data_IF_111325601106
#
_entry.id   IF_111325601106
#
_cell.length_a   1.000
_cell.length_b   1.000
_cell.length_c   1.000
_cell.angle_alpha   90.00
_cell.angle_beta   90.00
_cell.angle_gamma   90.00
#
_symmetry.space_group_name_H-M   'P 1'
#
loop_
_entity.id
_entity.type
_entity.pdbx_description
1 polymer ?
#
# COMPACT_ATOMS: atom_id res chain seq x y z
N UNK A 1 -39.09 29.50 16.95
CA UNK A 1 -37.71 30.17 16.13
C UNK A 1 -36.30 29.77 16.51
N UNK A 2 -35.68 29.43 15.37
CA UNK A 2 -34.60 28.76 15.39
C UNK A 2 -33.54 29.80 16.00
N UNK A 3 -32.11 29.01 16.31
CA UNK A 3 -30.46 29.01 16.07
C UNK A 3 -30.04 27.64 16.30
N UNK A 4 -28.68 27.49 15.29
CA UNK A 4 -28.33 26.36 15.46
C UNK A 4 -26.60 27.01 16.08
N UNK A 5 -26.21 25.61 16.27
CA UNK A 5 -24.67 25.91 16.61
C UNK A 5 -23.91 25.15 16.30
N UNK A 6 -23.04 24.47 14.96
CA UNK A 6 -22.32 23.73 14.86
C UNK A 6 -21.43 24.26 15.44
N UNK A 7 -20.16 23.01 15.91
CA UNK A 7 -18.49 23.52 15.14
C UNK A 7 -18.02 21.97 15.59
N UNK A 8 -17.38 21.44 14.28
CA UNK A 8 -16.75 20.51 13.85
C UNK A 8 -15.00 20.47 14.19
N UNK A 9 -15.01 18.63 14.77
CA UNK A 9 -13.73 18.56 15.42
C UNK A 9 -12.72 17.70 14.44
N UNK A 10 -11.97 18.76 14.01
CA UNK A 10 -11.22 18.43 13.44
C UNK A 10 -10.53 17.04 12.61
N UNK A 11 -10.24 16.87 11.17
CA UNK A 11 -8.84 16.65 10.28
C UNK A 11 -8.18 16.39 10.87
N UNK A 12 -7.17 14.93 10.81
CA UNK A 12 -5.84 14.94 10.92
C UNK A 12 -5.51 14.02 9.81
N UNK A 13 -5.34 14.88 8.88
CA UNK A 13 -4.97 14.34 7.11
C UNK A 13 -3.01 13.95 7.92
N UNK A 14 -2.77 13.01 8.33
CA UNK A 14 -1.51 12.66 8.09
C UNK A 14 -1.13 12.56 6.95
N UNK A 15 0.26 13.15 6.89
CA UNK A 15 1.20 13.19 5.81
C UNK A 15 0.65 12.94 3.96
N UNK A 16 1.23 14.87 4.13
CA UNK A 16 1.50 14.78 2.52
C UNK A 16 2.79 13.85 2.32
N UNK A 17 2.90 13.31 1.65
CA UNK A 17 3.88 13.31 1.08
C UNK A 17 4.32 14.33 -0.15
N UNK A 18 5.25 14.86 0.33
CA UNK A 18 5.07 16.08 -0.85
C UNK A 18 6.46 15.14 -2.14
N UNK A 19 5.76 15.10 -3.11
CA UNK A 19 6.73 14.28 -4.53
C UNK A 19 7.07 15.31 -4.96
N UNK A 20 7.65 16.30 -4.67
CA UNK A 20 8.50 17.04 -5.23
C UNK A 20 10.24 16.25 -5.26
N UNK A 21 10.11 15.16 -6.47
CA UNK A 21 11.46 14.76 -6.93
C UNK A 21 11.55 15.30 -8.63
N UNK A 22 11.22 16.10 -9.30
CA UNK A 22 11.55 16.54 -10.66
C UNK A 22 12.83 16.17 -10.73
N UNK A 23 13.05 14.52 -11.50
CA UNK A 23 14.36 14.65 -12.01
C UNK A 23 14.08 13.53 -13.46
N UNK A 24 14.21 14.98 -14.26
CA UNK A 24 14.33 13.97 -15.77
C UNK A 24 15.11 13.28 -15.88
N UNK A 25 14.99 12.17 -15.99
CA UNK A 25 15.94 11.02 -16.60
C UNK A 25 15.31 10.11 -17.76
N UNK A 26 15.14 10.33 -18.66
CA UNK A 26 14.76 9.57 -19.74
C UNK A 26 15.93 8.28 -19.84
N UNK A 27 15.09 7.27 -19.40
CA UNK A 27 15.26 5.47 -19.44
C UNK A 27 15.01 4.53 -18.30
N UNK A 28 14.27 3.98 -19.45
CA UNK A 28 13.28 2.30 -19.24
C UNK A 28 12.01 2.49 -17.86
N UNK A 29 11.05 2.52 -18.51
CA UNK A 29 9.72 2.68 -18.28
C UNK A 29 9.77 1.40 -17.10
N UNK A 30 10.30 2.06 -15.76
CA UNK A 30 10.32 1.54 -14.28
C UNK A 30 9.22 1.44 -13.68
N UNK A 31 8.12 0.29 -14.42
CA UNK A 31 7.15 0.25 -13.30
C UNK A 31 7.24 -0.16 -12.33
N UNK A 32 6.84 1.00 -11.75
CA UNK A 32 7.28 1.19 -9.93
C UNK A 32 6.14 -0.62 -9.28
N UNK A 33 6.47 -0.84 -8.38
CA UNK A 33 6.26 -2.15 -7.51
C UNK A 33 4.88 -0.93 -6.55
N UNK A 34 4.00 -2.27 -6.96
CA UNK A 34 2.83 -1.13 -6.11
C UNK A 34 2.63 -1.58 -4.65
N UNK A 35 4.09 -2.94 -4.49
CA UNK A 35 3.85 -2.91 -2.94
C UNK A 35 5.04 -3.16 -2.24
N UNK A 36 5.89 -2.92 -1.37
CA UNK A 36 6.96 -2.50 -0.75
C UNK A 36 6.91 -4.06 0.18
N UNK A 37 8.75 -4.35 0.04
CA UNK A 37 8.79 -5.30 1.37
C UNK A 37 8.57 -5.18 3.25
N UNK A 38 8.31 -5.55 3.21
CA UNK A 38 7.84 -5.46 4.51
C UNK A 38 6.39 -4.47 5.14
N UNK A 39 5.61 -3.89 4.12
CA UNK A 39 4.13 -3.66 3.83
C UNK A 39 3.52 -5.04 4.07
N UNK A 40 2.34 -4.37 4.89
CA UNK A 40 1.12 -4.88 5.45
C UNK A 40 0.04 -4.90 4.40
N UNK A 41 -0.46 -6.19 3.87
CA UNK A 41 -1.52 -5.62 2.74
C UNK A 41 -2.43 -6.79 2.89
N UNK A 42 -3.71 -6.41 2.51
CA UNK A 42 -4.50 -7.45 2.37
C UNK A 42 -4.87 -8.46 1.10
N UNK A 43 -4.48 -10.12 1.34
CA UNK A 43 -4.72 -11.10 0.33
C UNK A 43 -5.65 -11.79 0.57
N UNK A 44 -6.38 -12.16 -1.00
CA UNK A 44 -7.40 -12.54 -1.26
C UNK A 44 -6.92 -14.41 -1.34
N UNK A 45 -7.71 -15.12 -0.62
CA UNK A 45 -7.15 -16.72 -0.37
C UNK A 45 -8.57 -17.55 -0.01
N UNK A 46 -8.63 -18.61 -0.86
CA UNK A 46 -10.03 -19.03 -0.67
C UNK A 46 -11.25 -18.70 -0.55
N UNK A 47 -11.42 -17.57 -1.18
CA UNK A 47 -12.74 -16.62 -1.40
C UNK A 47 -12.59 -15.85 -0.05
N UNK A 48 -11.71 -15.62 0.93
CA UNK A 48 -11.53 -15.21 1.96
C UNK A 48 -10.78 -14.02 2.28
N UNK A 49 -10.74 -12.68 2.35
CA UNK A 49 -9.51 -11.68 2.79
C UNK A 49 -8.84 -11.68 3.91
N UNK A 50 -7.61 -12.16 3.54
CA UNK A 50 -6.58 -12.18 5.60
C UNK A 50 -5.70 -11.13 5.18
N UNK A 51 -5.54 -10.65 6.14
CA UNK A 51 -4.57 -9.83 6.70
C UNK A 51 -2.71 -10.71 6.54
N UNK A 52 -1.58 -10.13 5.95
CA UNK A 52 -0.86 -10.25 4.98
C UNK A 52 0.56 -9.56 5.34
N UNK A 53 1.88 -9.95 5.36
CA UNK A 53 2.81 -9.00 5.33
C UNK A 53 3.62 -9.71 4.04
N UNK A 54 4.02 -8.19 3.21
CA UNK A 54 5.00 -8.60 1.72
C UNK A 54 6.22 -9.15 1.80
N UNK A 55 6.64 -10.13 1.64
CA UNK A 55 8.19 -10.79 2.22
C UNK A 55 8.96 -10.49 0.91
N UNK A 56 8.76 -9.92 -0.51
CA UNK A 56 9.49 -9.89 -1.90
C UNK A 56 8.36 -9.34 -2.41
N UNK A 57 9.28 -8.30 -3.34
CA UNK A 57 8.63 -8.20 -4.86
C UNK A 57 8.90 -8.65 -5.83
N UNK A 58 9.09 -8.98 -6.75
CA UNK A 58 9.92 -9.59 -7.87
C UNK A 58 9.39 -9.15 -9.23
N UNK A 59 10.27 -8.44 -10.37
CA UNK A 59 9.26 -8.06 -11.40
C UNK A 59 9.88 -9.33 -12.77
N UNK A 60 8.88 -9.93 -12.97
CA UNK A 60 9.29 -11.20 -13.89
C UNK A 60 8.09 -11.40 -15.26
N UNK A 61 8.77 -11.42 -15.94
CA UNK A 61 7.33 -11.85 -17.11
C UNK A 61 6.69 -10.45 -17.40
N UNK A 62 7.10 -9.19 -17.30
CA UNK A 62 6.69 -8.34 -17.21
C UNK A 62 5.25 -7.71 -16.29
N UNK A 63 5.21 -8.49 -15.44
CA UNK A 63 4.00 -8.39 -13.99
C UNK A 63 4.93 -8.39 -12.79
N UNK A 64 4.66 -7.66 -11.00
CA UNK A 64 5.11 -7.88 -10.74
C UNK A 64 4.39 -9.07 -9.69
N UNK A 65 5.14 -9.89 -8.80
CA UNK A 65 4.66 -11.41 -8.50
C UNK A 65 5.21 -10.89 -7.14
N UNK A 66 4.57 -10.88 -5.81
CA UNK A 66 4.47 -10.67 -4.15
C UNK A 66 4.53 -12.00 -3.98
N UNK A 67 5.71 -12.26 -2.84
CA UNK A 67 5.25 -13.49 -1.92
C UNK A 67 4.86 -12.41 -0.49
N UNK A 68 3.74 -13.10 -0.42
CA UNK A 68 3.40 -12.90 0.94
C UNK A 68 3.18 -13.66 2.01
N UNK A 69 3.53 -13.72 3.48
CA UNK A 69 3.01 -14.53 4.47
C UNK A 69 1.78 -13.87 5.16
N UNK A 70 1.11 -14.80 5.46
CA UNK A 70 -0.01 -14.92 6.42
C UNK A 70 0.31 -15.46 7.89
N UNK A 71 0.16 -14.20 8.74
CA UNK A 71 0.52 -14.38 10.61
C UNK A 71 -0.58 -15.23 11.01
N UNK A 72 0.34 -16.35 11.81
CA UNK A 72 -0.63 -17.26 12.54
C UNK A 72 -0.67 -18.49 11.27
N UNK A 73 -0.13 -18.50 10.30
CA UNK A 73 0.43 -19.62 9.47
C UNK A 73 1.84 -19.92 9.74
N UNK A 74 2.12 -21.19 10.47
CA UNK A 74 3.42 -21.84 10.54
C UNK A 74 3.86 -21.86 9.18
N UNK A 75 4.77 -21.10 9.12
CA UNK A 75 6.01 -21.67 8.11
C UNK A 75 6.77 -23.01 8.92
N UNK A 76 6.64 -23.58 7.55
CA UNK A 76 7.79 -25.02 7.60
C UNK A 76 9.19 -24.20 6.83
#
# INVERSE_FOLDING_TARGET
MESSKDDSATISDVSTIKTDSDSETETDEECPSLYEEGEKVLAFHNQQIYPAKVMKAVYEFNRWKYYVHYPGWNKK
#
